data_IF_323240885149
#
_entry.id   IF_323240885149
#
_cell.length_a   1.000
_cell.length_b   1.000
_cell.length_c   1.000
_cell.angle_alpha   90.00
_cell.angle_beta   90.00
_cell.angle_gamma   90.00
#
_symmetry.space_group_name_H-M   'P 1'
#
loop_
_entity.id
_entity.type
_entity.pdbx_description
1 polymer ?
#
# COMPACT_ATOMS: atom_id res chain seq x y z
N UNK A 1 8.04 -54.70 37.86
CA UNK A 1 7.29 -53.27 38.46
C UNK A 1 7.24 -52.24 37.42
N UNK A 2 6.50 -51.46 37.17
CA UNK A 2 6.59 -50.20 36.86
C UNK A 2 7.72 -49.09 36.34
N UNK A 3 6.98 -48.51 35.42
CA UNK A 3 6.14 -47.45 35.11
C UNK A 3 6.05 -47.47 33.33
N UNK A 4 5.07 -46.92 32.74
CA UNK A 4 4.72 -46.76 31.77
C UNK A 4 4.44 -44.77 31.27
N UNK A 5 4.97 -44.66 29.93
CA UNK A 5 4.65 -43.45 29.19
C UNK A 5 5.73 -42.47 29.22
N UNK A 6 6.76 -41.91 28.24
CA UNK A 6 5.08 -41.31 27.46
C UNK A 6 5.41 -39.53 27.32
N UNK A 7 6.65 -38.36 26.55
CA UNK A 7 6.12 -37.51 26.28
C UNK A 7 6.42 -37.77 24.75
N UNK A 8 5.29 -36.81 24.11
CA UNK A 8 4.85 -36.18 22.37
C UNK A 8 5.63 -34.92 22.93
N UNK A 9 6.75 -35.00 22.50
CA UNK A 9 7.87 -33.76 21.79
C UNK A 9 6.76 -33.22 20.80
N UNK A 10 6.36 -32.48 20.94
CA UNK A 10 5.18 -31.68 20.44
C UNK A 10 6.30 -30.79 19.11
N UNK A 11 6.38 -31.30 18.14
CA UNK A 11 6.84 -30.52 17.01
C UNK A 11 6.28 -28.66 16.99
N UNK A 12 6.71 -27.81 17.66
CA UNK A 12 6.14 -26.83 17.18
C UNK A 12 6.51 -26.56 15.99
N UNK A 13 5.53 -26.55 14.68
CA UNK A 13 5.13 -25.63 14.02
C UNK A 13 5.37 -24.11 13.99
N UNK A 14 6.51 -23.53 14.14
CA UNK A 14 6.12 -21.81 13.87
C UNK A 14 5.91 -21.94 12.79
N UNK A 15 4.44 -21.64 12.94
CA UNK A 15 3.67 -20.78 11.77
C UNK A 15 4.00 -19.40 12.53
N UNK A 16 5.31 -19.10 11.43
CA UNK A 16 6.19 -17.72 10.72
C UNK A 16 4.54 -17.03 10.04
N UNK A 17 3.86 -16.09 11.20
CA UNK A 17 2.53 -15.24 10.89
C UNK A 17 3.16 -14.14 9.84
N UNK A 18 3.05 -14.45 8.77
CA UNK A 18 3.13 -13.35 7.68
C UNK A 18 2.08 -12.67 8.04
N UNK A 19 2.73 -11.23 8.72
CA UNK A 19 1.30 -10.37 8.70
C UNK A 19 0.35 -9.96 7.71
N UNK A 20 -0.97 -10.07 7.66
CA UNK A 20 -1.68 -9.57 6.44
C UNK A 20 -1.50 -8.14 5.80
N UNK A 21 -1.03 -7.34 7.00
CA UNK A 21 -0.67 -6.08 6.15
C UNK A 21 0.74 -5.97 5.69
N UNK A 22 1.21 -5.65 4.60
CA UNK A 22 2.13 -5.82 3.97
C UNK A 22 3.07 -4.35 4.17
N UNK A 23 3.22 -3.73 4.98
CA UNK A 23 3.28 -2.05 5.37
C UNK A 23 4.48 -1.49 4.25
N UNK A 24 5.58 -2.53 4.14
CA UNK A 24 6.75 -2.28 3.51
C UNK A 24 6.31 -1.79 1.52
N UNK A 25 5.62 -2.89 1.27
CA UNK A 25 5.11 -3.02 -0.14
C UNK A 25 3.96 -1.84 -0.14
N UNK A 26 3.04 -1.74 1.09
CA UNK A 26 1.89 -0.63 0.78
C UNK A 26 2.98 0.84 0.65
N UNK A 27 3.93 1.07 1.42
CA UNK A 27 4.68 2.15 1.39
C UNK A 27 5.79 2.70 -0.10
N UNK A 28 5.79 1.62 -0.68
CA UNK A 28 6.35 1.45 -1.74
C UNK A 28 5.58 1.50 -2.88
N UNK A 29 4.53 1.47 -3.03
CA UNK A 29 3.42 1.87 -3.34
C UNK A 29 3.18 3.11 -3.58
N UNK A 30 2.83 3.60 -2.14
CA UNK A 30 2.55 4.84 -1.94
C UNK A 30 3.20 6.06 -2.24
N UNK A 31 4.43 5.85 -1.98
CA UNK A 31 5.86 6.52 -2.85
C UNK A 31 5.62 6.46 -4.32
N UNK A 32 5.35 5.22 -4.91
CA UNK A 32 4.74 5.22 -6.68
C UNK A 32 3.91 6.26 -6.80
N UNK A 33 2.57 6.02 -6.30
CA UNK A 33 1.30 7.07 -6.34
C UNK A 33 2.09 8.41 -6.65
N UNK A 34 2.57 8.86 -5.20
CA UNK A 34 3.30 10.11 -5.13
C UNK A 34 3.86 10.80 -6.19
N UNK A 35 4.54 10.55 -6.43
CA UNK A 35 5.99 10.71 -7.65
C UNK A 35 5.35 10.79 -8.89
N UNK A 36 4.12 9.68 -9.20
CA UNK A 36 3.91 9.66 -10.36
C UNK A 36 3.09 10.71 -10.55
N UNK A 37 1.90 10.59 -9.41
CA UNK A 37 1.19 11.84 -9.68
C UNK A 37 1.37 13.29 -9.48
N UNK A 38 2.47 13.75 -9.14
CA UNK A 38 3.15 14.88 -9.12
C UNK A 38 3.85 14.92 -10.74
N UNK A 39 4.40 13.97 -11.44
CA UNK A 39 4.91 13.74 -12.77
C UNK A 39 3.34 13.62 -13.54
N UNK A 40 2.74 13.54 -13.73
CA UNK A 40 1.12 13.49 -14.50
C UNK A 40 0.45 15.03 -13.96
N UNK A 41 0.42 15.71 -12.95
CA UNK A 41 -0.29 16.69 -12.76
C UNK A 41 0.42 17.93 -12.92
N UNK A 42 1.68 18.20 -13.11
CA UNK A 42 2.91 18.94 -12.69
C UNK A 42 3.96 18.24 -13.30
N UNK A 43 4.32 17.75 -14.75
CA UNK A 43 5.27 17.64 -15.17
C UNK A 43 6.27 18.91 -14.97
N UNK A 44 6.42 20.01 -14.85
CA UNK A 44 7.74 21.31 -14.85
C UNK A 44 7.99 21.25 -13.33
N UNK A 45 6.90 20.61 -12.82
CA UNK A 45 8.09 20.27 -11.11
C UNK A 45 9.33 20.20 -11.31
N UNK A 46 10.22 21.08 -10.79
CA UNK A 46 11.60 21.01 -10.71
C UNK A 46 12.54 19.83 -10.59
N UNK A 47 11.75 19.09 -8.87
CA UNK A 47 12.31 17.40 -9.10
C UNK A 47 12.00 16.54 -10.07
N UNK A 48 10.53 16.60 -10.83
CA UNK A 48 10.25 15.54 -11.64
C UNK A 48 11.23 16.33 -13.00
N UNK A 49 11.38 17.38 -13.13
CA UNK A 49 12.08 17.64 -14.30
C UNK A 49 13.13 17.13 -14.10
N UNK A 50 14.12 17.32 -13.35
CA UNK A 50 15.52 17.06 -12.91
C UNK A 50 15.32 14.77 -13.27
N UNK A 51 14.50 14.30 -13.43
CA UNK A 51 14.59 12.59 -13.51
C UNK A 51 14.62 12.40 -15.12
N UNK A 52 14.10 13.68 -16.22
CA UNK A 52 14.81 13.17 -17.28
C UNK A 52 13.73 12.46 -18.12
N UNK A 53 12.98 12.10 -17.05
CA UNK A 53 11.87 11.24 -18.08
C UNK A 53 11.20 11.46 -19.42
N UNK A 54 10.91 10.42 -20.12
CA UNK A 54 11.14 10.63 -21.78
C UNK A 54 9.53 10.67 -22.02
N UNK A 55 9.12 11.27 -23.02
CA UNK A 55 7.49 11.93 -22.82
C UNK A 55 6.40 10.63 -23.16
N UNK A 56 7.20 9.48 -23.85
CA UNK A 56 6.49 7.95 -24.05
C UNK A 56 6.40 7.41 -22.52
N UNK A 57 7.43 7.53 -21.82
CA UNK A 57 7.72 7.12 -20.28
C UNK A 57 6.56 7.38 -19.94
N UNK A 58 6.53 8.88 -19.46
CA UNK A 58 5.89 9.87 -19.17
C UNK A 58 3.98 9.53 -18.92
N UNK A 59 3.90 9.36 -20.46
CA UNK A 59 2.38 9.13 -20.79
C UNK A 59 2.52 7.20 -20.45
N UNK A 60 3.10 6.53 -19.83
CA UNK A 60 2.40 5.65 -19.45
C UNK A 60 2.79 5.36 -17.87
N UNK A 61 3.20 6.31 -17.30
CA UNK A 61 3.55 6.41 -15.58
C UNK A 61 2.06 6.10 -15.03
N UNK A 62 0.71 6.50 -15.12
CA UNK A 62 -0.44 6.12 -14.79
C UNK A 62 -0.89 4.54 -15.15
N UNK A 63 -0.77 4.05 -16.48
CA UNK A 63 -1.18 2.67 -16.16
C UNK A 63 -0.66 1.45 -15.57
N UNK A 64 1.13 2.16 -15.61
CA UNK A 64 2.17 1.45 -14.83
C UNK A 64 2.11 0.71 -13.48
N UNK A 65 1.41 2.06 -13.01
CA UNK A 65 1.21 2.46 -11.56
C UNK A 65 -0.41 1.84 -11.23
N UNK A 66 -1.00 1.54 -12.37
CA UNK A 66 -2.44 0.80 -12.02
C UNK A 66 -1.59 -1.10 -12.26
N UNK A 67 -1.24 -1.24 -12.98
CA UNK A 67 -0.52 -2.43 -13.19
C UNK A 67 -0.26 -3.07 -11.87
N UNK A 68 0.84 -2.33 -11.39
CA UNK A 68 1.89 -2.11 -10.05
C UNK A 68 0.77 -2.45 -8.77
N UNK A 69 -0.70 -1.60 -9.00
CA UNK A 69 -1.35 -1.69 -7.78
C UNK A 69 -2.39 -2.85 -7.77
N UNK A 70 -2.37 -3.92 -9.11
CA UNK A 70 -2.99 -4.65 -9.80
C UNK A 70 -2.50 -5.66 -9.29
N UNK A 71 -1.73 -6.07 -9.68
CA UNK A 71 -0.30 -7.46 -9.22
C UNK A 71 -0.01 -7.31 -7.89
N UNK A 72 0.06 -6.47 -6.73
CA UNK A 72 -0.07 -6.00 -5.45
C UNK A 72 -1.62 -6.85 -5.02
N UNK A 73 -2.57 -6.14 -5.54
CA UNK A 73 -3.94 -6.53 -5.45
C UNK A 73 -4.10 -8.11 -5.21
N UNK A 74 -3.78 -8.60 -6.45
CA UNK A 74 -3.77 -10.78 -6.30
C UNK A 74 -2.98 -11.15 -5.28
N UNK A 75 -2.02 -10.56 -4.76
CA UNK A 75 -1.28 -10.99 -3.61
C UNK A 75 -2.24 -10.57 -2.45
N UNK A 76 -2.71 -9.50 -2.17
CA UNK A 76 -3.36 -9.53 -0.95
C UNK A 76 -4.91 -10.30 -0.63
N UNK A 77 -5.31 -10.63 -2.21
CA UNK A 77 -6.54 -11.16 -1.67
C UNK A 77 -6.52 -12.72 -1.50
N UNK A 78 -5.34 -13.28 -0.96
CA UNK A 78 -4.64 -14.37 -0.20
C UNK A 78 -4.76 -14.09 1.00
N UNK A 79 -4.52 -12.65 1.73
CA UNK A 79 -4.49 -12.43 2.99
C UNK A 79 -5.65 -12.25 3.91
N UNK A 80 -6.25 -12.32 5.69
CA UNK A 80 -6.76 -12.32 5.74
C UNK A 80 -6.49 -11.14 6.94
N UNK A 81 -7.33 -10.28 7.32
CA UNK A 81 -7.28 -9.16 8.50
C UNK A 81 -7.55 -9.88 9.68
N UNK A 82 -6.78 -9.72 10.76
CA UNK A 82 -7.16 -9.50 12.23
C UNK A 82 -7.56 -8.51 12.85
N UNK A 83 -8.08 -8.17 14.30
CA UNK A 83 -8.51 -7.61 14.59
C UNK A 83 -7.63 -5.87 14.90
N UNK A 84 -6.64 -6.82 15.53
CA UNK A 84 -5.07 -6.09 15.46
C UNK A 84 -4.44 -5.15 14.85
N UNK A 85 -4.51 -5.93 13.14
CA UNK A 85 -4.38 -5.36 12.09
C UNK A 85 -5.34 -3.77 11.31
N UNK A 86 -6.39 -4.78 12.13
CA UNK A 86 -7.69 -3.62 11.41
C UNK A 86 -7.25 -2.42 12.34
N UNK A 87 -6.92 -2.33 13.46
CA UNK A 87 -6.96 -1.28 14.40
C UNK A 87 -5.95 -0.31 13.67
N UNK A 88 -4.84 -1.34 13.31
CA UNK A 88 -3.44 -0.75 12.96
C UNK A 88 -3.64 -0.13 11.83
N UNK A 89 -4.23 -0.51 10.82
CA UNK A 89 -4.82 0.24 9.71
C UNK A 89 -5.63 1.88 9.95
N UNK A 90 -6.91 1.23 10.57
CA UNK A 90 -7.36 2.62 10.72
C UNK A 90 -7.00 4.33 11.44
N UNK A 91 -5.14 3.36 12.01
CA UNK A 91 -4.23 4.67 12.33
C UNK A 91 -3.36 4.63 10.97
N UNK A 92 -3.36 4.11 10.55
CA UNK A 92 -2.17 4.70 8.85
C UNK A 92 -3.37 5.36 7.86
N UNK A 93 -4.56 4.78 7.77
CA UNK A 93 -5.54 5.75 7.12
C UNK A 93 -5.73 7.18 7.65
N UNK A 94 -5.91 7.30 8.81
CA UNK A 94 -6.08 8.32 9.33
C UNK A 94 -5.44 9.74 8.99
N UNK A 95 -3.64 9.20 9.03
CA UNK A 95 -2.98 10.21 8.15
C UNK A 95 -2.32 9.60 6.54
N UNK A 96 -3.32 9.52 6.16
CA UNK A 96 -2.86 8.84 4.70
C UNK A 96 -2.82 10.04 3.73
N UNK A 97 -3.72 11.25 3.86
CA UNK A 97 -3.89 12.22 3.23
C UNK A 97 -2.54 13.31 3.57
N UNK A 98 -1.97 13.22 4.66
CA UNK A 98 -0.86 14.07 4.75
C UNK A 98 0.22 13.29 4.69
N UNK A 99 -0.17 12.10 4.30
CA UNK A 99 1.46 11.19 3.35
C UNK A 99 1.08 11.36 2.22
N UNK A 100 0.37 11.90 1.16
CA UNK A 100 -0.27 12.02 -0.06
C UNK A 100 -0.95 11.23 -0.89
N UNK A 101 -1.04 9.88 -0.23
CA UNK A 101 -1.60 9.37 -1.22
C UNK A 101 -2.39 8.14 0.17
N UNK A 102 -4.22 8.00 -0.70
CA UNK A 102 -4.97 6.81 -0.14
C UNK A 102 -5.36 5.90 -0.29
N UNK A 103 -5.05 5.98 -2.06
CA UNK A 103 -5.69 4.91 -3.08
C UNK A 103 -4.99 3.52 -2.93
N UNK A 104 -3.88 3.55 -2.32
CA UNK A 104 -3.25 2.28 -1.82
C UNK A 104 -3.79 1.55 -0.52
N UNK A 105 -4.44 2.36 -0.08
CA UNK A 105 -5.02 1.61 0.98
C UNK A 105 -6.26 1.01 0.97
N UNK A 106 -6.99 1.85 -0.30
CA UNK A 106 -8.46 1.40 -0.77
C UNK A 106 -7.92 0.21 -1.23
N UNK A 107 -6.86 0.37 -2.49
CA UNK A 107 -6.41 -0.86 -2.82
C UNK A 107 -6.50 -2.14 -2.09
N UNK A 108 -5.78 -1.70 -1.11
CA UNK A 108 -5.45 -3.22 -0.26
C UNK A 108 -6.87 -3.42 0.56
N UNK A 109 -7.88 -2.66 0.98
CA UNK A 109 -8.87 -2.89 1.60
C UNK A 109 -9.65 -3.34 0.99
N UNK A 110 -10.11 -3.22 -0.46
CA UNK A 110 -11.06 -4.04 -1.29
C UNK A 110 -10.69 -5.12 -1.69
N UNK A 111 -8.86 -5.31 -1.84
CA UNK A 111 -8.73 -6.81 -2.07
C UNK A 111 -8.59 -7.86 -1.01
N UNK A 112 -8.15 -7.50 0.56
CA UNK A 112 -8.65 -8.57 1.53
C UNK A 112 -9.37 -8.78 1.60
N UNK A 113 -9.39 -10.13 2.35
CA UNK A 113 -10.99 -11.12 3.20
C UNK A 113 -10.76 -10.48 4.60
N UNK A 114 -11.92 -10.54 5.07
CA UNK A 114 -12.17 -9.95 6.13
C UNK A 114 -12.94 -10.89 6.82
N UNK A 115 -13.02 -11.22 8.62
CA UNK A 115 -13.59 -12.31 9.20
C UNK A 115 -14.94 -11.66 9.36
N UNK A 116 -16.39 -12.49 9.49
CA UNK A 116 -17.53 -11.66 9.69
C UNK A 116 -17.51 -11.53 10.72
N UNK A 117 -16.68 -11.52 12.01
CA UNK A 117 -16.78 -11.04 13.20
C UNK A 117 -16.59 -9.33 13.17
N UNK A 118 -15.51 -8.97 12.19
CA UNK A 118 -14.67 -7.40 11.70
C UNK A 118 -15.03 -6.63 10.58
N UNK A 119 -16.37 -7.31 10.21
CA UNK A 119 -16.58 -6.94 8.64
C UNK A 119 -17.36 -5.28 9.39
N UNK A 120 -17.81 -5.24 10.54
CA UNK A 120 -18.93 -3.88 11.03
C UNK A 120 -17.30 -2.74 11.24
N UNK A 121 -16.33 -3.28 11.80
CA UNK A 121 -15.00 -1.86 12.06
C UNK A 121 -14.38 -2.24 10.73
N UNK A 122 -14.51 -2.88 9.66
CA UNK A 122 -13.33 -2.85 8.86
C UNK A 122 -14.67 -1.80 7.90
N UNK A 123 -15.76 -1.91 7.86
CA UNK A 123 -16.80 -0.88 6.92
C UNK A 123 -16.48 0.39 7.53
N UNK A 124 -16.21 0.81 8.66
CA UNK A 124 -16.41 1.93 8.93
C UNK A 124 -15.04 2.79 8.66
N UNK A 125 -13.84 1.62 8.90
CA UNK A 125 -12.25 2.37 7.73
C UNK A 125 -12.93 2.59 6.67
N UNK A 126 -13.34 1.38 5.92
CA UNK A 126 -13.57 2.07 4.32
C UNK A 126 -14.25 3.07 4.18
N UNK A 127 -15.46 3.33 4.69
CA UNK A 127 -16.18 4.98 4.60
C UNK A 127 -15.23 5.66 5.25
N UNK A 128 -14.62 5.64 6.34
CA UNK A 128 -13.38 7.03 6.54
C UNK A 128 -12.62 7.46 5.53
N UNK A 129 -11.63 6.18 5.23
CA UNK A 129 -10.97 6.07 3.72
C UNK A 129 -11.77 6.85 2.35
N UNK A 130 -12.82 6.28 1.74
CA UNK A 130 -13.71 7.26 0.91
C UNK A 130 -13.56 8.55 1.45
N UNK A 131 -13.73 9.09 2.41
CA UNK A 131 -14.52 10.32 2.56
C UNK A 131 -13.00 11.16 2.51
N UNK A 132 -11.98 10.34 2.88
CA UNK A 132 -10.38 11.05 3.23
C UNK A 132 -10.25 11.10 1.50
N UNK A 133 -10.20 10.30 0.35
CA UNK A 133 -9.82 9.95 -0.77
C UNK A 133 -10.57 11.11 -1.72
N UNK A 134 -12.03 11.78 -1.54
CA UNK A 134 -12.75 12.70 -1.98
C UNK A 134 -11.91 13.78 -1.75
N UNK A 135 -10.89 14.29 -0.55
CA UNK A 135 -10.32 15.03 -0.12
C UNK A 135 -9.03 15.29 -0.56
N UNK A 136 -8.36 14.15 -1.65
CA UNK A 136 -7.11 14.51 -2.03
C UNK A 136 -7.10 15.27 -3.12
N UNK A 137 -6.17 15.79 -2.95
CA UNK A 137 -6.45 17.34 -4.45
C UNK A 137 -4.73 17.10 -4.87
N UNK A 138 -4.23 17.40 -5.84
CA UNK A 138 -2.98 17.63 -6.43
C UNK A 138 -1.91 18.75 -5.78
N UNK A 139 -2.16 19.21 -4.92
CA UNK A 139 -1.97 19.97 -3.81
C UNK A 139 -1.15 19.26 -2.32
N UNK A 140 -1.60 17.59 -2.19
CA UNK A 140 -1.51 17.04 -1.12
C UNK A 140 -0.50 16.13 -2.05
N UNK A 141 -0.11 15.68 -3.22
CA UNK A 141 0.75 14.76 -3.93
C UNK A 141 1.92 15.82 -3.57
N UNK A 142 1.81 17.10 -4.35
CA UNK A 142 2.90 18.12 -4.58
C UNK A 142 4.00 18.27 -3.04
N UNK A 143 2.60 18.65 -1.82
CA UNK A 143 3.52 18.21 -0.70
C UNK A 143 4.48 17.09 -0.22
N UNK A 144 3.19 16.25 -0.71
CA UNK A 144 4.32 14.49 0.00
C UNK A 144 5.34 13.79 -0.83
N UNK A 145 5.60 14.85 -1.87
CA UNK A 145 6.53 14.25 -2.74
C UNK A 145 8.08 15.13 -1.75
N UNK A 146 8.34 16.08 -1.30
CA UNK A 146 9.20 16.21 -0.71
C UNK A 146 9.42 15.38 0.72
N UNK A 147 8.68 14.59 1.08
CA UNK A 147 9.14 13.40 1.78
C UNK A 147 9.44 11.77 1.11
N UNK A 148 9.82 11.94 -0.30
CA UNK A 148 9.72 10.54 -1.04
C UNK A 148 11.98 10.95 -0.81
N UNK A 149 12.36 9.96 -0.80
CA UNK A 149 13.38 9.43 -0.72
C UNK A 149 13.74 9.01 -2.23
N UNK A 150 14.64 9.28 -3.06
CA UNK A 150 14.72 9.32 -4.33
C UNK A 150 13.66 8.96 -5.10
N UNK A 151 13.38 10.17 -5.45
CA UNK A 151 11.97 10.33 -6.39
C UNK A 151 12.06 9.72 -7.48
N UNK A 152 13.20 10.21 -8.49
CA UNK A 152 13.61 9.69 -9.70
C UNK A 152 13.85 8.09 -10.06
N UNK A 153 14.51 7.56 -8.20
CA UNK A 153 14.91 6.18 -8.93
C UNK A 153 13.15 5.32 -8.55
N UNK A 154 12.21 6.00 -7.84
CA UNK A 154 11.02 5.78 -7.99
C UNK A 154 10.80 5.88 -9.44
N UNK A 155 10.53 6.75 -9.84
CA UNK A 155 9.71 6.87 -11.36
C UNK A 155 10.56 5.35 -11.98
N UNK A 156 11.88 5.75 -12.50
CA UNK A 156 12.64 5.27 -13.21
C UNK A 156 11.81 3.41 -12.56
N UNK A 157 11.88 2.88 -11.58
CA UNK A 157 11.71 1.51 -11.37
C UNK A 157 9.88 1.20 -11.82
N UNK A 158 8.87 2.09 -11.96
CA UNK A 158 8.19 1.79 -13.02
C UNK A 158 8.25 1.34 -13.99
N UNK A 159 9.59 2.26 -14.81
CA UNK A 159 9.70 1.71 -16.24
C UNK A 159 10.37 0.41 -16.84
N UNK A 160 10.97 0.25 -15.67
CA UNK A 160 11.96 -1.44 -15.21
C UNK A 160 11.26 -2.32 -15.24
N UNK A 161 10.19 -2.82 -14.86
CA UNK A 161 9.35 -3.68 -14.67
C UNK A 161 8.48 -4.48 -16.13
N UNK A 162 8.62 -4.44 -17.16
CA UNK A 162 8.10 -4.41 -18.17
C UNK A 162 9.11 -5.55 -18.99
#
# INVERSE_FOLDING_TARGET
>A
MKILAGVFSVFLLGISVHAAVPYGQLEGLRRQSVVTRVALDNPEDAMIKSCGLKPDVTAMLGSKLESALDEAAEQWRKKSLTSEEIISLKAKISVCKNRGSCQVYEKFLSSVKVPESEKTQFTEIQKALSATLEKIDAGNYKKALTTVPEPCKVLKSLDDKN
#
